data_IF_317900421231
#
_entry.id   IF_317900421231
#
_cell.length_a   1.000
_cell.length_b   1.000
_cell.length_c   1.000
_cell.angle_alpha   90.00
_cell.angle_beta   90.00
_cell.angle_gamma   90.00
#
_symmetry.space_group_name_H-M   'P 1'
#
loop_
_entity.id
_entity.type
_entity.pdbx_description
1 polymer ?
#
# COMPACT_ATOMS: atom_id res chain seq x y z
N UNK A 1 17.78 -2.56 4.76
CA UNK A 1 16.13 -2.29 4.73
C UNK A 1 16.16 -3.05 3.14
N UNK A 2 16.76 -2.95 2.03
CA UNK A 2 16.25 -3.30 0.83
C UNK A 2 15.77 -4.92 1.13
N UNK A 3 16.72 -5.75 1.43
CA UNK A 3 16.22 -7.01 1.90
C UNK A 3 15.58 -7.24 2.51
N UNK A 4 14.79 -6.34 3.52
CA UNK A 4 13.66 -6.75 4.48
C UNK A 4 12.07 -6.41 3.24
N UNK A 5 12.42 -5.47 2.58
CA UNK A 5 11.19 -5.40 1.22
C UNK A 5 11.72 -6.09 0.80
N UNK A 6 12.09 -6.76 -0.26
CA UNK A 6 12.74 -7.94 -0.81
C UNK A 6 11.45 -9.28 -0.15
N UNK A 7 11.96 -9.10 0.92
CA UNK A 7 11.35 -10.53 1.76
C UNK A 7 9.88 -10.57 1.78
N UNK A 8 9.46 -9.44 2.04
CA UNK A 8 8.04 -9.19 2.03
C UNK A 8 7.28 -8.44 1.23
N UNK A 9 7.60 -8.65 -0.35
CA UNK A 9 7.08 -7.93 -1.02
C UNK A 9 6.72 -8.83 -2.72
N UNK A 10 5.42 -8.54 -3.27
CA UNK A 10 5.18 -9.11 -4.24
C UNK A 10 4.32 -8.45 -4.85
N UNK A 11 4.62 -8.40 -6.69
CA UNK A 11 3.61 -7.54 -7.11
C UNK A 11 2.86 -8.02 -8.12
N UNK A 12 1.99 -7.80 -7.99
CA UNK A 12 0.85 -8.33 -8.56
C UNK A 12 0.05 -7.51 -9.18
N UNK A 13 0.20 -7.13 -11.05
CA UNK A 13 -0.22 -6.73 -11.77
C UNK A 13 0.08 -5.17 -12.10
N UNK A 14 1.57 -4.58 -11.78
CA UNK A 14 2.09 -3.71 -11.43
C UNK A 14 1.93 -2.99 -10.02
N UNK A 15 1.52 -3.53 -9.06
CA UNK A 15 1.31 -3.38 -7.55
C UNK A 15 2.63 -3.85 -6.78
N UNK A 16 3.09 -3.40 -6.24
CA UNK A 16 4.18 -3.93 -5.18
C UNK A 16 2.93 -3.88 -4.05
N UNK A 17 3.12 -4.70 -3.43
CA UNK A 17 2.47 -4.77 -1.74
C UNK A 17 3.24 -5.70 -1.44
N UNK A 18 3.65 -4.60 -0.20
CA UNK A 18 5.19 -5.06 0.80
C UNK A 18 4.45 -5.12 1.92
N UNK A 19 4.36 -6.32 2.45
CA UNK A 19 3.50 -7.02 4.13
C UNK A 19 4.75 -6.65 5.26
N UNK A 20 4.53 -5.90 5.87
CA UNK A 20 5.27 -5.63 6.88
C UNK A 20 4.92 -6.06 8.43
N UNK A 21 3.40 -6.07 8.15
CA UNK A 21 2.50 -6.63 9.15
C UNK A 21 3.00 -7.78 9.95
N UNK A 22 3.46 -9.17 9.07
CA UNK A 22 3.87 -9.98 9.44
C UNK A 22 5.24 -10.15 10.42
N UNK A 23 5.97 -8.87 10.56
CA UNK A 23 7.41 -9.04 10.93
C UNK A 23 7.47 -7.90 11.97
N UNK A 24 6.28 -7.00 11.81
CA UNK A 24 6.28 -6.13 12.96
C UNK A 24 7.37 -5.15 12.65
N UNK A 25 7.54 -4.73 11.81
CA UNK A 25 8.92 -3.97 10.97
C UNK A 25 7.61 -2.84 10.21
N UNK A 26 8.88 -1.59 10.00
CA UNK A 26 7.89 -0.70 9.10
C UNK A 26 8.85 -0.42 8.09
N UNK A 27 8.12 0.45 6.49
CA UNK A 27 9.13 0.40 5.61
C UNK A 27 8.84 2.12 5.04
N UNK A 28 8.58 2.60 4.04
CA UNK A 28 8.45 3.78 2.93
C UNK A 28 8.22 3.25 2.06
N UNK A 29 7.47 4.35 1.48
CA UNK A 29 7.01 3.64 -0.68
C UNK A 29 8.25 4.10 -1.22
N UNK A 30 9.28 5.27 -0.89
CA UNK A 30 10.56 5.45 -1.69
C UNK A 30 11.30 4.01 -1.96
N UNK A 31 11.49 2.99 -0.62
CA UNK A 31 12.33 1.94 -0.41
C UNK A 31 11.38 0.47 -0.88
N UNK A 32 10.07 0.76 -0.90
CA UNK A 32 9.55 -0.52 -2.08
C UNK A 32 9.37 -0.06 -3.58
N UNK A 33 9.70 0.87 -3.75
CA UNK A 33 8.98 1.51 -5.45
C UNK A 33 10.73 1.47 -5.97
N UNK A 34 11.82 1.95 -5.44
CA UNK A 34 13.40 1.82 -5.26
C UNK A 34 13.32 0.22 -6.05
N UNK A 35 13.14 -0.47 -5.08
CA UNK A 35 13.19 -2.25 -5.35
C UNK A 35 12.29 -2.70 -6.91
N UNK A 36 11.38 -2.19 -6.50
CA UNK A 36 10.24 -2.91 -7.70
C UNK A 36 10.82 -2.20 -9.20
N UNK A 37 11.06 -1.10 -9.30
CA UNK A 37 11.89 -0.32 -10.23
C UNK A 37 10.78 -0.29 -10.97
N UNK A 38 10.83 -0.78 -12.82
CA UNK A 38 9.92 -0.38 -13.20
C UNK A 38 8.92 -1.93 -13.30
N UNK A 39 9.33 -2.31 -12.68
CA UNK A 39 8.26 -3.81 -12.78
C UNK A 39 6.71 -2.78 -11.62
N UNK A 40 6.55 -1.62 -11.00
CA UNK A 40 5.74 -1.21 -10.26
C UNK A 40 5.14 -0.13 -10.53
N UNK A 41 3.81 0.42 -10.57
CA UNK A 41 3.47 1.86 -11.12
C UNK A 41 3.46 2.77 -9.33
N UNK A 42 3.11 1.64 -9.09
CA UNK A 42 2.73 1.97 -7.23
C UNK A 42 2.99 1.00 -6.21
N UNK A 43 2.88 1.08 -4.98
CA UNK A 43 3.40 0.57 -4.03
C UNK A 43 2.14 0.85 -3.07
N UNK A 44 1.61 -0.34 -1.81
CA UNK A 44 0.84 -0.74 -1.21
C UNK A 44 1.68 -1.31 0.28
N UNK A 45 1.64 -0.50 1.22
CA UNK A 45 2.39 -1.00 2.36
C UNK A 45 1.80 -1.04 3.81
N UNK A 46 1.54 -2.63 3.96
CA UNK A 46 0.89 -3.18 5.26
C UNK A 46 1.88 -2.66 6.43
N UNK A 47 1.85 -1.74 7.08
CA UNK A 47 2.50 -1.77 8.62
C UNK A 47 2.27 -1.93 9.83
N UNK A 48 3.63 -2.78 10.09
CA UNK A 48 3.76 -3.35 11.36
C UNK A 48 3.73 -2.28 12.21
N UNK A 49 3.53 -2.84 13.76
CA UNK A 49 3.94 -1.76 14.59
C UNK A 49 5.32 -1.45 15.24
N UNK A 50 5.13 -0.33 15.90
CA UNK A 50 6.52 0.48 15.65
C UNK A 50 7.18 -0.20 16.77
N UNK A 51 6.57 -0.70 17.62
CA UNK A 51 7.53 -1.48 18.56
C UNK A 51 8.06 -2.93 18.45
N UNK A 52 7.79 -3.35 16.98
CA UNK A 52 8.36 -4.71 16.44
C UNK A 52 7.82 -5.54 16.96
N UNK A 53 6.31 -5.43 17.36
CA UNK A 53 5.77 -6.74 18.03
C UNK A 53 4.51 -7.10 16.68
N UNK A 54 4.09 -8.43 16.38
CA UNK A 54 3.10 -8.31 16.00
C UNK A 54 1.53 -8.00 16.57
N UNK A 55 0.40 -8.49 15.33
CA UNK A 55 -0.96 -8.01 16.28
C UNK A 55 -1.37 -9.07 17.08
N UNK A 56 -1.77 -8.88 17.89
CA UNK A 56 -2.31 -9.45 19.06
C UNK A 56 -4.03 -8.56 19.14
N UNK A 57 -4.90 -9.43 19.36
CA UNK A 57 -6.33 -8.86 19.63
C UNK A 57 -6.37 -8.02 20.09
N UNK A 58 -5.74 -7.07 20.98
CA UNK A 58 -5.64 -5.67 22.24
C UNK A 58 -5.31 -5.18 21.68
N UNK A 59 -4.57 -5.12 20.42
CA UNK A 59 -4.10 -3.80 19.41
C UNK A 59 -4.69 -2.59 18.65
N UNK A 60 -4.76 -1.81 18.39
CA UNK A 60 -5.66 -0.82 17.20
C UNK A 60 -5.45 -1.50 16.31
N UNK A 61 -6.25 -1.32 14.72
CA UNK A 61 -5.71 -1.65 13.37
C UNK A 61 -4.98 -1.44 13.10
N UNK A 62 -3.85 -2.49 12.45
CA UNK A 62 -2.88 -1.74 11.38
C UNK A 62 -3.21 -0.50 10.53
N UNK A 63 -2.20 -0.15 9.24
CA UNK A 63 -2.60 0.92 8.74
C UNK A 63 -1.68 0.46 7.42
N UNK A 64 -2.04 1.16 6.37
CA UNK A 64 -0.96 0.78 4.97
C UNK A 64 -1.01 2.01 4.43
N UNK A 65 -0.52 2.07 3.67
CA UNK A 65 0.29 3.13 2.51
C UNK A 65 0.19 2.79 1.17
N UNK A 66 -0.21 3.99 0.43
CA UNK A 66 0.37 3.98 -0.82
C UNK A 66 0.80 4.85 -1.79
N UNK A 67 1.71 4.44 -2.44
CA UNK A 67 2.71 5.59 -2.69
C UNK A 67 2.60 5.56 -4.68
N UNK A 68 2.79 6.25 -5.26
CA UNK A 68 3.08 6.34 -6.88
C UNK A 68 4.67 6.37 -6.84
N UNK A 69 4.64 5.30 -8.21
CA UNK A 69 6.06 5.12 -7.99
C UNK A 69 7.02 6.40 -8.92
N UNK A 70 7.54 7.34 -7.92
CA UNK A 70 8.05 8.39 -8.52
C UNK A 70 9.48 7.90 -9.50
N UNK A 71 9.69 6.51 -9.34
CA UNK A 71 11.17 6.58 -10.00
C UNK A 71 11.12 6.35 -11.70
N UNK A 72 9.45 6.16 -12.41
CA UNK A 72 9.21 6.29 -13.16
C UNK A 72 8.55 7.10 -13.68
N UNK A 73 8.91 7.70 -15.17
CA UNK A 73 8.69 8.77 -16.14
C UNK A 73 7.27 8.83 -16.13
N UNK A 74 6.29 9.71 -15.86
CA UNK A 74 5.16 9.88 -15.68
C UNK A 74 4.37 9.17 -14.82
N UNK A 75 5.07 8.83 -13.65
CA UNK A 75 4.61 7.29 -12.80
C UNK A 75 3.56 8.28 -11.83
N UNK A 76 3.96 9.67 -11.19
CA UNK A 76 3.03 10.37 -10.22
C UNK A 76 1.84 10.68 -11.59
N UNK A 77 0.52 11.43 -10.95
CA UNK A 77 -0.66 12.07 -11.00
C UNK A 77 -1.39 10.91 -12.12
N UNK A 78 -1.05 9.56 -12.51
CA UNK A 78 -1.50 9.12 -13.19
C UNK A 78 -2.82 8.02 -12.66
N UNK A 79 -2.68 7.93 -11.51
CA UNK A 79 -3.76 7.46 -10.64
C UNK A 79 -4.17 8.34 -9.47
N UNK A 80 -5.41 8.12 -9.14
CA UNK A 80 -6.03 8.88 -7.67
C UNK A 80 -5.63 7.64 -6.57
N UNK A 81 -4.73 7.51 -5.84
CA UNK A 81 -4.41 6.30 -5.16
C UNK A 81 -5.54 6.81 -3.97
N UNK A 82 -5.71 7.93 -3.34
CA UNK A 82 -6.41 8.17 -2.33
C UNK A 82 -7.71 7.64 -2.41
N UNK A 83 -8.29 7.11 -3.60
CA UNK A 83 -9.69 6.36 -3.49
C UNK A 83 -9.32 4.97 -2.60
N UNK A 84 -8.05 4.13 -3.10
CA UNK A 84 -7.71 2.90 -2.24
C UNK A 84 -7.91 3.31 -0.79
N UNK A 85 -7.63 4.62 -0.36
CA UNK A 85 -7.37 4.67 1.31
C UNK A 85 -8.74 4.93 1.28
N UNK A 86 -9.74 5.71 0.85
CA UNK A 86 -10.86 6.19 1.17
C UNK A 86 -11.80 4.76 0.89
N UNK A 87 -11.76 3.78 0.34
CA UNK A 87 -12.39 2.55 -0.05
C UNK A 87 -12.97 2.07 1.36
N UNK A 88 -11.86 1.45 2.01
CA UNK A 88 -12.13 0.93 3.36
C UNK A 88 -12.44 1.37 4.83
N UNK A 89 -11.73 2.88 4.33
CA UNK A 89 -12.02 3.52 5.85
C UNK A 89 -12.16 5.10 5.13
N UNK A 90 -13.21 5.32 5.96
CA UNK A 90 -13.80 6.90 5.26
C UNK A 90 -13.06 7.82 6.10
N UNK A 91 -12.45 7.88 6.53
CA UNK A 91 -11.13 8.32 7.80
C UNK A 91 -9.90 9.15 6.76
N UNK A 92 -9.57 7.54 6.08
CA UNK A 92 -8.16 7.61 5.27
C UNK A 92 -8.54 8.77 4.18
N UNK A 93 -7.16 9.05 3.54
CA UNK A 93 -6.58 9.59 2.86
C UNK A 93 -5.87 9.86 2.12
N UNK A 94 -5.10 11.36 1.23
CA UNK A 94 -4.29 12.10 1.59
C UNK A 94 -4.16 12.98 -0.11
N UNK A 95 -2.64 12.51 -0.34
CA UNK A 95 -2.97 12.95 -2.03
C UNK A 95 -2.85 11.97 -3.03
N UNK A 96 -2.78 12.15 -4.32
CA UNK A 96 -3.65 11.08 -5.30
C UNK A 96 -2.32 10.32 -5.11
N UNK A 97 -0.65 10.75 -4.94
CA UNK A 97 0.42 9.92 -5.52
C UNK A 97 0.75 9.38 -3.82
N UNK A 98 0.27 9.99 -2.91
CA UNK A 98 0.93 9.12 -1.35
C UNK A 98 -0.06 9.70 -0.66
N UNK A 99 -0.60 8.42 -0.06
CA UNK A 99 -2.33 8.61 1.30
C UNK A 99 -1.85 7.30 1.93
N UNK A 100 -3.14 7.11 2.98
CA UNK A 100 -3.36 5.65 3.62
C UNK A 100 -4.08 6.28 4.38
N UNK A 101 -4.40 5.16 4.99
CA UNK A 101 -5.99 4.28 5.73
C UNK A 101 -4.87 3.57 7.18
N UNK A 102 -6.40 2.90 8.20
CA UNK A 102 -6.08 1.93 8.93
C UNK A 102 -6.69 0.92 8.11
N UNK A 103 -6.45 -0.31 8.09
CA UNK A 103 -6.53 -1.49 8.08
C UNK A 103 -8.31 -1.70 9.01
N UNK A 104 -9.49 -1.86 8.22
CA UNK A 104 -10.59 -2.59 8.53
C UNK A 104 -10.83 -3.62 9.01
N UNK A 105 -11.76 -4.48 9.77
CA UNK A 105 -11.86 -5.37 10.24
C UNK A 105 -13.17 -6.20 8.99
N UNK A 106 -12.44 -7.71 8.68
CA UNK A 106 -11.98 -8.69 9.38
C UNK A 106 -10.45 -8.27 9.65
N UNK A 107 -9.96 -7.80 8.61
CA UNK A 107 -8.14 -7.34 8.69
C UNK A 107 -7.57 -7.49 7.55
N UNK A 108 -6.22 -7.48 7.38
CA UNK A 108 -5.42 -6.87 6.19
C UNK A 108 -6.19 -7.95 4.57
N UNK A 109 -6.24 -9.15 4.90
CA UNK A 109 -6.77 -9.41 3.78
C UNK A 109 -7.44 -9.91 2.94
N UNK A 110 -8.68 -8.91 3.99
CA UNK A 110 -10.23 -8.51 2.98
C UNK A 110 -10.07 -7.39 2.68
N UNK A 111 -8.84 -6.44 3.54
CA UNK A 111 -8.99 -4.97 3.05
C UNK A 111 -7.98 -5.02 1.07
N UNK A 112 -7.15 -5.83 1.15
CA UNK A 112 -6.26 -6.25 0.23
C UNK A 112 -7.27 -7.03 -0.73
N UNK A 113 -8.25 -7.99 -0.43
CA UNK A 113 -9.05 -8.21 -1.85
C UNK A 113 -9.45 -6.70 -2.60
N UNK A 114 -10.07 -6.35 -1.73
CA UNK A 114 -10.59 -4.96 -2.02
C UNK A 114 -10.11 -4.08 -2.91
N UNK A 115 -8.78 -3.63 -2.46
CA UNK A 115 -8.18 -3.09 -3.27
C UNK A 115 -7.35 -3.24 -4.46
N UNK A 116 -6.90 -4.74 -4.08
CA UNK A 116 -6.44 -5.41 -6.00
C UNK A 116 -8.16 -5.49 -6.97
N UNK A 117 -8.80 -5.59 -6.36
CA UNK A 117 -10.47 -5.26 -7.46
C UNK A 117 -10.07 -4.13 -8.11
N UNK A 118 -10.11 -3.53 -6.79
CA UNK A 118 -10.09 -1.85 -7.68
C UNK A 118 -8.20 -1.32 -8.36
N UNK A 119 -7.92 -1.91 -7.63
CA UNK A 119 -6.22 -2.06 -8.70
C UNK A 119 -6.54 -2.10 -10.21
N UNK A 120 -6.54 -3.95 -10.06
CA UNK A 120 -7.58 -4.40 -11.61
C UNK A 120 -8.67 -3.39 -12.72
N UNK A 121 -8.99 -3.14 -12.04
CA UNK A 121 -10.10 -1.89 -12.63
C UNK A 121 -9.42 -0.41 -12.67
N UNK A 122 -8.30 -0.12 -12.62
CA UNK A 122 -7.81 1.07 -12.22
C UNK A 122 -7.97 2.74 -13.08
N UNK A 123 -7.89 1.78 -14.55
CA UNK A 123 -7.76 2.95 -15.49
C UNK A 123 -9.82 3.41 -15.48
N UNK A 124 -10.55 2.78 -14.97
CA UNK A 124 -11.83 3.05 -14.87
C UNK A 124 -11.96 3.67 -13.10
N UNK A 125 -11.51 3.13 -12.01
CA UNK A 125 -11.66 3.67 -10.51
C UNK A 125 -10.83 4.43 -10.01
N UNK A 126 -9.45 4.52 -10.33
CA UNK A 126 -8.73 5.01 -9.87
C UNK A 126 -8.32 6.33 -10.94
N UNK A 127 -9.24 6.86 -11.89
CA UNK A 127 -8.47 7.56 -12.79
C UNK A 127 -8.48 9.18 -12.07
N UNK A 128 -7.90 9.93 -12.77
CA UNK A 128 -7.74 11.24 -11.97
C UNK A 128 -9.05 12.07 -13.00
N UNK A 129 -9.64 12.86 -11.88
CA UNK A 129 -10.42 13.76 -12.77
C UNK A 129 -10.56 15.18 -12.28
#
# INVERSE_FOLDING_TARGET
AQLVVEQHTVIIDRLAICRMDEKGVRSNGYLVTAWAGDRADACCIIHGYADGSIETPSRPALSASFYANSFLENGQNRYDLSRLATAMDSTGGGHANACGCRIQAPGVDANLETWLGMWANRDEELAIR
#
